data_IF_329306484981
#
_entry.id   IF_329306484981
#
_cell.length_a   1.000
_cell.length_b   1.000
_cell.length_c   1.000
_cell.angle_alpha   90.00
_cell.angle_beta   90.00
_cell.angle_gamma   90.00
#
_symmetry.space_group_name_H-M   'P 1'
#
loop_
_entity.id
_entity.type
_entity.pdbx_description
1 polymer ?
#
# COMPACT_ATOMS: atom_id res chain seq x y z
N UNK A 1 -6.33 4.51 22.39
CA UNK A 1 -6.37 4.81 21.44
C UNK A 1 -7.31 6.53 21.28
N UNK A 2 -8.22 6.82 22.10
CA UNK A 2 -8.38 8.30 22.05
C UNK A 2 -6.75 9.16 22.46
N UNK A 3 -6.37 8.94 22.94
CA UNK A 3 -5.07 9.59 22.71
C UNK A 3 -3.92 9.63 21.54
N UNK A 4 -3.85 8.48 21.26
CA UNK A 4 -3.46 8.59 19.92
C UNK A 4 -4.36 9.01 18.61
N UNK A 5 -5.58 9.02 18.62
CA UNK A 5 -6.68 10.14 17.85
C UNK A 5 -5.95 11.19 18.21
N UNK A 6 -5.93 11.59 19.27
CA UNK A 6 -6.01 13.21 19.54
C UNK A 6 -4.59 13.50 18.86
N UNK A 7 -3.01 12.60 19.19
CA UNK A 7 -2.00 12.97 18.62
C UNK A 7 -1.99 13.18 17.27
N UNK A 8 -2.62 12.31 16.32
CA UNK A 8 -2.80 12.15 15.20
C UNK A 8 -3.45 13.52 14.82
N UNK A 9 -4.36 13.94 14.95
CA UNK A 9 -5.29 15.00 14.95
C UNK A 9 -3.90 16.33 15.04
N UNK A 10 -3.40 16.58 15.96
CA UNK A 10 -2.54 17.65 16.17
C UNK A 10 -1.79 17.24 15.04
N UNK A 11 -0.81 15.91 14.55
CA UNK A 11 0.21 16.08 14.20
C UNK A 11 -0.27 16.11 13.02
N UNK A 12 -1.93 16.52 12.08
CA UNK A 12 -2.15 16.79 10.60
C UNK A 12 -2.14 18.18 10.95
N UNK A 13 -2.67 18.89 12.01
CA UNK A 13 -3.40 20.34 12.18
C UNK A 13 -1.54 20.52 12.24
N UNK A 14 -0.30 20.19 12.91
CA UNK A 14 0.70 21.04 12.82
C UNK A 14 1.40 20.74 11.35
N UNK A 15 1.18 19.65 10.70
CA UNK A 15 1.62 19.29 9.26
C UNK A 15 0.98 20.32 8.15
N UNK A 16 -0.35 20.57 8.29
CA UNK A 16 -0.93 21.54 7.77
C UNK A 16 -0.49 22.84 7.96
N UNK A 17 -0.11 23.19 9.11
CA UNK A 17 0.32 24.85 9.31
C UNK A 17 1.42 25.14 8.87
N UNK A 18 2.40 23.68 9.17
CA UNK A 18 3.59 24.10 8.25
C UNK A 18 3.44 24.27 6.89
N UNK A 19 3.11 23.16 6.20
CA UNK A 19 2.81 23.81 4.83
C UNK A 19 2.01 25.11 4.81
N UNK A 20 1.08 25.33 4.66
CA UNK A 20 0.68 26.84 4.86
C UNK A 20 1.67 28.01 4.94
N UNK A 21 2.34 27.89 6.09
CA UNK A 21 3.40 29.14 6.39
C UNK A 21 4.21 28.78 5.48
N UNK A 22 4.90 27.41 5.10
CA UNK A 22 6.08 27.41 4.16
C UNK A 22 5.97 28.10 2.62
N UNK A 23 4.28 27.29 2.50
CA UNK A 23 4.19 28.01 0.84
C UNK A 23 4.16 29.22 0.77
N UNK A 24 3.23 30.14 1.66
CA UNK A 24 2.94 31.14 2.37
C UNK A 24 4.88 32.06 1.56
N UNK A 25 5.38 32.04 2.49
CA UNK A 25 6.52 32.14 2.68
C UNK A 25 7.36 31.74 0.84
N UNK A 26 7.57 31.22 0.41
CA UNK A 26 7.60 30.71 -0.65
C UNK A 26 7.60 31.08 -1.95
N UNK A 27 5.96 31.55 -1.70
CA UNK A 27 5.18 32.07 -2.92
C UNK A 27 5.77 33.38 -2.58
N UNK A 28 5.58 34.24 -1.72
CA UNK A 28 6.14 35.79 -1.31
C UNK A 28 7.30 35.80 -1.77
N UNK A 29 8.45 35.12 -1.59
CA UNK A 29 9.93 35.27 -2.16
C UNK A 29 9.92 35.42 -3.10
N UNK A 30 9.31 34.37 -4.32
CA UNK A 30 8.90 34.10 -5.95
C UNK A 30 8.34 35.20 -6.24
N UNK A 31 7.48 35.37 -5.82
CA UNK A 31 6.58 36.82 -6.29
C UNK A 31 7.44 38.16 -6.37
N UNK A 32 7.93 37.89 -5.23
CA UNK A 32 9.24 39.17 -4.79
C UNK A 32 10.04 39.60 -6.04
N UNK A 33 10.92 38.29 -6.10
CA UNK A 33 11.94 37.72 -7.45
C UNK A 33 11.44 38.12 -8.60
N UNK A 34 10.01 37.83 -9.09
CA UNK A 34 9.33 38.23 -10.00
C UNK A 34 9.38 39.38 -10.83
N UNK A 35 9.02 39.98 -9.31
CA UNK A 35 8.74 41.97 -9.57
C UNK A 35 10.61 42.89 -9.43
N UNK A 36 11.16 42.01 -8.88
CA UNK A 36 12.73 42.59 -8.45
C UNK A 36 13.10 42.29 -10.17
N UNK A 37 13.00 41.43 -11.04
CA UNK A 37 13.74 40.86 -11.97
C UNK A 37 13.13 41.75 -13.08
N UNK A 38 12.14 41.54 -13.25
CA UNK A 38 11.22 42.70 -14.09
C UNK A 38 11.42 44.32 -14.01
N UNK A 39 12.10 44.33 -12.81
CA UNK A 39 12.23 46.34 -12.53
C UNK A 39 13.72 46.14 -12.97
N UNK A 40 14.34 45.51 -12.73
CA UNK A 40 15.90 44.75 -12.93
C UNK A 40 16.27 45.10 -14.48
N UNK A 41 15.00 44.33 -15.23
CA UNK A 41 15.07 44.30 -16.96
C UNK A 41 14.59 45.93 -17.28
N UNK A 42 13.49 46.67 -16.82
CA UNK A 42 13.23 47.95 -17.31
C UNK A 42 14.26 48.80 -16.99
N UNK A 43 14.87 48.79 -16.02
CA UNK A 43 16.52 49.62 -15.37
C UNK A 43 17.63 49.74 -16.52
N UNK A 44 17.52 48.30 -16.86
CA UNK A 44 19.16 47.91 -17.65
C UNK A 44 19.01 48.30 -19.40
N UNK A 45 17.04 48.70 -19.71
CA UNK A 45 16.23 48.73 -20.87
C UNK A 45 16.63 50.82 -20.93
N UNK A 46 16.93 51.37 -19.58
CA UNK A 46 16.59 52.47 -19.41
C UNK A 46 18.15 53.18 -19.37
N UNK A 47 18.92 51.95 -19.03
CA UNK A 47 20.63 52.72 -18.59
C UNK A 47 21.13 52.68 -20.36
N UNK A 48 20.81 51.74 -20.69
CA UNK A 48 20.81 51.39 -22.74
C UNK A 48 20.55 52.78 -23.13
N UNK A 49 19.45 53.32 -22.89
CA UNK A 49 18.59 54.51 -23.76
C UNK A 49 19.65 56.00 -23.23
N UNK A 50 19.71 55.91 -21.91
CA UNK A 50 19.95 57.41 -21.49
C UNK A 50 21.29 57.70 -21.76
N UNK A 51 22.50 56.80 -21.89
CA UNK A 51 23.50 57.46 -22.24
C UNK A 51 23.67 57.59 -24.00
N UNK A 52 23.20 56.96 -24.99
CA UNK A 52 22.57 57.44 -26.27
C UNK A 52 21.55 59.05 -26.23
N UNK A 53 20.85 59.43 -25.45
CA UNK A 53 20.67 60.54 -25.21
C UNK A 53 21.64 61.87 -25.51
N UNK A 54 22.16 61.39 -24.57
CA UNK A 54 23.60 62.63 -24.17
C UNK A 54 24.70 62.67 -25.39
N UNK A 55 25.17 61.33 -25.51
CA UNK A 55 25.98 61.33 -26.74
C UNK A 55 25.38 61.96 -28.16
N UNK A 56 23.88 62.34 -28.25
CA UNK A 56 23.23 62.27 -29.58
C UNK A 56 23.05 64.24 -29.50
N UNK A 57 23.03 64.70 -28.15
CA UNK A 57 22.82 65.89 -27.89
C UNK A 57 24.44 66.42 -28.55
N UNK A 58 25.38 65.89 -27.95
CA UNK A 58 26.65 66.59 -27.71
C UNK A 58 26.89 66.37 -29.26
N UNK A 59 26.90 65.37 -30.19
CA UNK A 59 26.99 65.55 -31.13
C UNK A 59 26.19 66.35 -32.51
N UNK A 60 25.19 66.69 -31.90
CA UNK A 60 24.54 67.60 -32.32
C UNK A 60 24.46 69.31 -32.70
N UNK A 61 25.44 69.69 -30.88
CA UNK A 61 26.09 70.80 -30.51
C UNK A 61 27.12 70.55 -31.74
N UNK A 62 28.01 69.88 -31.70
CA UNK A 62 29.30 69.54 -32.73
C UNK A 62 28.77 69.97 -34.18
N UNK A 63 27.82 69.52 -34.78
CA UNK A 63 27.37 69.41 -35.74
C UNK A 63 27.04 71.13 -36.10
N UNK A 64 26.94 71.92 -35.27
CA UNK A 64 26.31 73.68 -35.15
C UNK A 64 27.21 74.15 -35.30
N UNK A 65 28.76 73.63 -34.52
CA UNK A 65 29.86 74.61 -34.38
C UNK A 65 30.81 74.37 -35.81
N UNK A 66 30.50 72.80 -36.64
CA UNK A 66 31.17 72.80 -37.68
C UNK A 66 30.22 73.56 -38.99
N UNK A 67 29.09 74.12 -38.77
CA UNK A 67 28.32 74.60 -39.83
C UNK A 67 28.68 75.84 -39.40
N UNK A 68 29.05 76.63 -38.13
CA UNK A 68 29.60 77.99 -37.96
C UNK A 68 31.06 78.43 -38.43
N UNK A 69 31.68 77.01 -38.30
CA UNK A 69 33.52 76.73 -39.55
C UNK A 69 33.37 77.13 -40.70
N UNK A 70 32.38 76.45 -41.05
CA UNK A 70 31.82 76.36 -42.87
C UNK A 70 31.75 78.10 -43.04
N UNK A 71 30.39 78.19 -42.18
CA UNK A 71 30.59 79.80 -42.88
C UNK A 71 31.33 80.88 -42.38
N UNK A 72 32.61 80.69 -41.67
CA UNK A 72 33.12 81.45 -41.31
C UNK A 72 34.54 81.34 -42.33
N UNK A 73 34.82 80.17 -42.60
CA UNK A 73 35.60 79.38 -43.67
C UNK A 73 35.45 80.23 -45.33
N UNK A 74 33.65 80.17 -45.81
CA UNK A 74 33.15 80.38 -47.00
C UNK A 74 33.65 82.32 -47.22
N UNK A 75 33.40 82.63 -45.68
CA UNK A 75 33.63 84.57 -45.76
C UNK A 75 35.18 84.64 -45.77
N UNK A 76 35.63 83.78 -45.19
CA UNK A 76 37.53 84.94 -45.52
C UNK A 76 37.74 84.21 -46.83
N UNK A 77 36.82 83.05 -47.90
CA UNK A 77 37.47 82.82 -48.81
C UNK A 77 36.55 83.57 -50.08
N UNK A 78 35.38 84.55 -49.83
CA UNK A 78 34.45 85.66 -50.27
C UNK A 78 35.77 86.65 -50.99
N UNK A 79 35.43 86.45 -52.77
CA UNK A 79 36.29 87.13 -53.35
C UNK A 79 36.17 88.36 -53.52
N UNK A 80 34.83 88.77 -52.80
CA UNK A 80 34.72 90.47 -53.19
C UNK A 80 35.22 91.00 -51.97
N UNK A 81 35.60 90.06 -50.72
CA UNK A 81 36.22 90.43 -49.40
C UNK A 81 37.48 90.77 -49.39
N UNK A 82 38.09 89.70 -50.39
CA UNK A 82 39.35 89.73 -50.50
C UNK A 82 40.25 90.61 -51.31
N UNK A 83 39.31 91.18 -52.05
CA UNK A 83 39.46 92.55 -53.32
C UNK A 83 39.60 93.67 -52.40
N UNK A 84 37.97 93.68 -51.59
CA UNK A 84 38.28 95.14 -50.62
C UNK A 84 39.63 95.44 -50.00
N UNK A 85 39.87 94.09 -49.44
CA UNK A 85 41.15 93.67 -48.31
C UNK A 85 42.31 94.35 -49.01
N UNK A 86 42.91 93.59 -50.23
CA UNK A 86 43.59 93.74 -51.16
C UNK A 86 43.74 95.71 -51.90
N UNK A 87 43.07 96.04 -52.25
CA UNK A 87 42.25 97.01 -52.91
C UNK A 87 43.04 98.60 -51.64
N UNK A 88 42.52 98.42 -49.97
CA UNK A 88 42.49 98.96 -49.15
C UNK A 88 43.89 99.08 -48.71
N UNK A 89 44.76 97.46 -48.72
CA UNK A 89 46.39 97.88 -48.38
C UNK A 89 47.19 98.34 -49.15
N UNK A 90 46.77 98.30 -51.00
CA UNK A 90 47.06 99.33 -51.81
C UNK A 90 46.74 100.46 -51.73
N UNK A 91 45.79 101.16 -51.08
CA UNK A 91 45.62 102.23 -50.95
C UNK A 91 46.71 103.26 -49.70
N UNK A 92 46.26 102.36 -48.44
CA UNK A 92 47.19 102.46 -47.32
C UNK A 92 48.71 102.88 -47.96
N UNK A 93 49.20 101.45 -48.76
CA UNK A 93 50.73 101.87 -48.98
C UNK A 93 50.99 103.19 -50.09
N UNK A 94 49.95 103.33 -50.75
CA UNK A 94 50.06 104.42 -51.89
C UNK A 94 50.08 105.58 -50.91
N UNK A 95 49.09 105.76 -49.80
CA UNK A 95 48.98 106.70 -49.13
C UNK A 95 49.93 106.96 -47.95
N UNK A 96 50.67 106.07 -47.21
CA UNK A 96 51.60 105.94 -46.52
C UNK A 96 53.11 106.86 -47.32
N UNK A 97 53.23 106.29 -48.75
CA UNK A 97 54.46 107.18 -49.17
C UNK A 97 54.39 108.47 -49.40
N UNK A 98 53.11 108.55 -50.02
CA UNK A 98 52.56 109.97 -50.19
C UNK A 98 53.00 111.07 -49.39
N UNK A 99 52.65 110.80 -47.75
CA UNK A 99 52.62 111.42 -46.67
C UNK A 99 54.32 110.97 -46.55
N UNK A 100 54.67 110.01 -46.32
CA UNK A 100 56.60 110.04 -45.81
C UNK A 100 56.99 111.03 -47.18
N UNK A 101 56.60 111.34 -48.10
CA UNK A 101 57.50 112.57 -48.90
C UNK A 101 57.09 113.64 -48.79
N UNK A 102 56.33 113.99 -48.43
CA UNK A 102 55.72 115.26 -48.16
C UNK A 102 56.54 116.24 -47.29
N UNK A 103 56.80 117.61 -48.05
CA UNK A 103 57.98 118.64 -47.64
C UNK A 103 57.00 119.11 -45.95
N UNK A 104 57.65 119.38 -45.15
CA UNK A 104 57.08 119.61 -43.88
C UNK A 104 56.72 121.06 -43.87
N UNK A 105 57.40 121.54 -44.91
CA UNK A 105 56.95 123.31 -44.91
C UNK A 105 56.22 123.84 -45.58
N UNK A 106 54.76 122.83 -46.51
CA UNK A 106 54.27 122.66 -47.07
C UNK A 106 52.92 122.24 -46.09
N UNK A 107 52.16 122.98 -45.46
CA UNK A 107 51.33 122.59 -44.62
C UNK A 107 50.06 122.10 -44.84
N UNK A 108 49.91 122.64 -46.35
CA UNK A 108 48.02 122.35 -46.84
C UNK A 108 48.63 120.80 -47.85
N UNK A 109 48.92 120.67 -48.08
CA UNK A 109 49.62 119.33 -48.48
C UNK A 109 50.16 118.01 -47.30
N UNK A 110 50.72 118.70 -46.10
CA UNK A 110 51.10 117.80 -44.95
C UNK A 110 49.23 117.77 -44.37
N UNK A 111 49.02 118.63 -44.50
CA UNK A 111 47.30 118.15 -43.48
C UNK A 111 46.69 117.06 -43.94
N UNK A 112 46.62 117.52 -45.55
CA UNK A 112 45.49 116.78 -47.02
C UNK A 112 46.35 114.99 -46.59
N UNK A 113 47.72 114.93 -46.98
CA UNK A 113 48.58 113.77 -47.34
C UNK A 113 48.00 113.31 -45.36
N UNK A 114 48.58 113.87 -45.16
CA UNK A 114 48.30 112.89 -43.64
C UNK A 114 46.12 112.20 -43.12
N UNK A 115 45.97 113.44 -43.66
CA UNK A 115 44.46 112.65 -43.67
C UNK A 115 44.35 111.17 -44.26
N UNK A 116 44.64 111.70 -45.70
CA UNK A 116 44.42 110.74 -46.67
C UNK A 116 44.90 109.02 -46.32
N UNK A 117 46.41 108.95 -45.44
CA UNK A 117 46.54 108.20 -44.93
C UNK A 117 45.95 107.31 -43.53
N UNK A 118 45.36 108.35 -42.69
CA UNK A 118 44.95 108.09 -41.35
C UNK A 118 43.37 107.44 -42.20
N UNK A 119 42.45 107.94 -42.94
CA UNK A 119 42.09 107.11 -43.80
C UNK A 119 41.90 105.99 -44.55
N UNK A 120 42.82 105.96 -45.02
CA UNK A 120 43.45 104.22 -45.43
C UNK A 120 43.80 103.16 -44.39
N UNK A 121 44.47 103.84 -43.69
CA UNK A 121 44.90 103.65 -42.50
C UNK A 121 43.33 102.25 -41.65
N UNK A 122 43.01 103.44 -41.38
CA UNK A 122 41.07 102.93 -40.69
C UNK A 122 40.48 102.18 -41.42
N UNK A 123 40.77 102.27 -42.81
CA UNK A 123 39.78 101.22 -43.51
C UNK A 123 40.57 100.07 -43.65
N UNK A 124 41.86 99.74 -44.17
CA UNK A 124 42.75 98.60 -43.78
C UNK A 124 42.64 97.65 -42.52
N UNK A 125 42.63 98.68 -41.70
CA UNK A 125 42.35 98.13 -39.95
C UNK A 125 41.21 97.49 -39.60
N UNK A 126 39.91 98.16 -40.10
CA UNK A 126 38.66 97.39 -40.03
C UNK A 126 38.14 96.38 -41.03
N UNK A 127 38.84 95.85 -42.42
CA UNK A 127 38.96 94.74 -42.70
C UNK A 127 40.01 93.76 -41.66
N UNK A 128 41.04 94.02 -41.35
CA UNK A 128 41.93 93.14 -40.80
C UNK A 128 41.35 92.46 -39.37
N UNK A 129 40.49 93.12 -38.74
CA UNK A 129 39.48 93.02 -38.06
C UNK A 129 38.45 92.25 -38.41
N UNK A 130 37.61 92.33 -39.47
CA UNK A 130 36.65 91.53 -40.23
C UNK A 130 37.58 89.65 -39.96
N UNK A 131 38.50 89.90 -40.97
CA UNK A 131 39.07 88.74 -41.15
C UNK A 131 39.70 88.02 -40.28
N UNK A 132 40.08 88.69 -38.80
CA UNK A 132 40.40 88.30 -37.52
C UNK A 132 39.23 87.31 -36.68
N UNK A 133 38.20 88.34 -37.37
CA UNK A 133 36.93 87.56 -36.14
C UNK A 133 36.46 86.39 -36.84
N UNK A 134 36.48 86.38 -38.28
CA UNK A 134 36.96 84.74 -38.94
C UNK A 134 37.01 84.00 -38.59
N UNK A 135 38.86 83.90 -38.43
CA UNK A 135 39.55 83.33 -38.25
C UNK A 135 39.86 83.11 -36.38
N UNK A 136 38.79 84.31 -35.54
CA UNK A 136 39.26 83.72 -34.39
C UNK A 136 37.64 82.77 -33.98
N UNK A 137 36.73 83.41 -34.87
CA UNK A 137 35.27 82.01 -35.07
C UNK A 137 35.84 80.59 -34.93
N UNK A 138 36.83 80.44 -36.02
CA UNK A 138 36.92 79.37 -36.65
C UNK A 138 38.39 78.62 -35.23
N UNK A 139 39.20 79.16 -35.12
CA UNK A 139 39.96 78.70 -33.62
C UNK A 139 39.24 78.27 -32.53
N UNK A 140 38.18 79.61 -32.38
CA UNK A 140 37.18 79.15 -30.98
C UNK A 140 36.47 77.90 -30.95
N UNK A 141 36.02 77.50 -31.86
CA UNK A 141 34.71 76.53 -32.45
C UNK A 141 35.20 75.47 -32.44
N UNK A 142 36.75 75.40 -32.86
CA UNK A 142 37.49 74.02 -32.86
C UNK A 142 38.13 73.55 -31.80
N UNK A 143 38.38 74.59 -30.43
CA UNK A 143 38.49 74.48 -29.41
C UNK A 143 37.31 73.79 -28.73
N UNK A 144 35.75 74.59 -28.78
CA UNK A 144 34.96 73.77 -28.43
C UNK A 144 34.42 72.45 -28.88
N UNK A 145 34.84 72.25 -30.36
CA UNK A 145 34.54 70.80 -30.54
C UNK A 145 35.37 70.12 -29.85
N UNK A 146 36.78 70.22 -29.42
CA UNK A 146 37.32 69.11 -28.73
C UNK A 146 37.08 69.08 -27.38
N UNK A 147 36.53 70.17 -26.79
CA UNK A 147 35.84 69.77 -25.15
C UNK A 147 34.75 69.03 -25.23
N UNK A 148 33.59 69.17 -26.64
CA UNK A 148 32.41 68.25 -26.48
C UNK A 148 33.15 66.68 -27.19
N UNK A 149 33.76 66.70 -27.81
CA UNK A 149 34.19 65.60 -28.21
C UNK A 149 34.50 64.65 -26.86
N UNK A 150 35.87 65.01 -25.89
CA UNK A 150 36.27 64.54 -24.68
C UNK A 150 34.50 64.40 -23.44
N UNK A 151 33.53 65.30 -23.97
CA UNK A 151 32.62 64.77 -22.97
C UNK A 151 31.74 63.49 -23.83
N UNK A 152 31.87 63.57 -25.12
CA UNK A 152 31.48 62.27 -25.68
C UNK A 152 31.99 60.95 -25.20
N UNK A 153 33.31 61.03 -25.10
CA UNK A 153 34.29 59.91 -24.71
C UNK A 153 34.03 59.18 -23.14
N UNK A 154 33.67 60.55 -22.28
CA UNK A 154 33.67 60.53 -21.05
C UNK A 154 32.14 60.28 -20.70
N UNK A 155 31.67 60.32 -21.40
CA UNK A 155 29.75 59.85 -21.82
C UNK A 155 29.62 58.19 -21.94
N UNK A 156 30.60 58.15 -23.16
CA UNK A 156 30.76 56.81 -23.64
C UNK A 156 31.05 55.65 -22.77
N UNK A 157 31.99 56.18 -21.91
CA UNK A 157 32.59 55.54 -21.03
C UNK A 157 31.54 55.37 -19.68
N UNK A 158 31.18 56.37 -19.32
CA UNK A 158 30.03 56.35 -18.11
C UNK A 158 28.65 55.22 -18.38
N UNK A 159 28.58 55.77 -19.68
CA UNK A 159 27.11 54.53 -20.36
C UNK A 159 27.19 52.91 -20.55
N UNK A 160 29.08 52.70 -20.72
CA UNK A 160 29.46 51.48 -20.85
C UNK A 160 29.52 51.05 -19.14
N UNK A 161 29.64 51.80 -18.55
CA UNK A 161 29.87 51.22 -17.53
C UNK A 161 28.29 50.91 -16.57
N UNK A 162 27.07 52.23 -16.37
CA UNK A 162 26.25 51.80 -16.21
C UNK A 162 25.14 51.05 -16.72
N UNK A 163 25.63 50.21 -18.40
CA UNK A 163 24.86 49.36 -19.15
C UNK A 163 25.60 48.32 -18.18
N UNK A 164 26.94 47.73 -18.11
CA UNK A 164 27.66 46.57 -17.55
C UNK A 164 27.21 46.72 -15.89
N UNK A 165 26.87 47.43 -15.05
CA UNK A 165 26.14 47.18 -13.91
C UNK A 165 24.55 47.32 -13.87
N UNK A 166 23.87 47.80 -14.62
CA UNK A 166 22.72 47.12 -15.16
C UNK A 166 22.05 45.74 -15.41
N UNK A 167 22.94 45.52 -16.37
CA UNK A 167 22.88 43.95 -16.94
C UNK A 167 23.34 43.12 -15.84
N UNK A 168 24.18 42.88 -14.61
CA UNK A 168 24.50 42.13 -13.88
C UNK A 168 23.43 42.65 -12.85
N UNK A 169 22.94 43.37 -12.37
CA UNK A 169 21.40 43.63 -11.66
C UNK A 169 20.40 42.71 -11.98
N UNK A 170 20.77 43.22 -13.13
CA UNK A 170 19.66 42.01 -13.90
C UNK A 170 19.76 40.83 -14.16
N UNK A 171 20.70 40.42 -14.41
CA UNK A 171 21.36 38.73 -13.82
C UNK A 171 20.92 38.56 -12.87
N UNK A 172 21.88 39.28 -11.84
CA UNK A 172 21.66 38.64 -10.19
C UNK A 172 19.55 38.27 -10.22
N UNK A 173 19.35 39.67 -10.06
CA UNK A 173 17.62 39.18 -9.43
C UNK A 173 17.16 38.39 -10.53
N UNK A 174 17.22 38.20 -12.55
CA UNK A 174 16.75 37.08 -12.93
C UNK A 174 17.16 35.93 -11.99
N UNK A 175 18.45 35.36 -12.12
CA UNK A 175 18.85 34.35 -10.97
C UNK A 175 18.22 33.95 -9.94
N UNK A 176 17.97 35.43 -9.13
CA UNK A 176 17.45 35.01 -7.48
C UNK A 176 16.20 34.99 -7.50
N UNK A 177 15.14 35.08 -8.92
CA UNK A 177 14.30 34.76 -9.03
C UNK A 177 13.60 33.46 -9.61
N UNK A 178 14.67 32.52 -10.23
CA UNK A 178 14.86 31.11 -10.84
C UNK A 178 14.68 30.66 -9.62
N UNK A 179 15.87 30.63 -8.92
CA UNK A 179 16.02 29.83 -7.51
C UNK A 179 14.72 30.16 -6.35
N UNK A 180 14.33 31.32 -6.30
CA UNK A 180 12.58 31.33 -5.82
C UNK A 180 11.42 30.57 -6.07
N UNK A 181 11.54 30.47 -7.28
CA UNK A 181 10.77 29.48 -7.94
C UNK A 181 10.89 28.40 -7.57
N UNK A 182 11.93 27.75 -7.39
CA UNK A 182 12.92 26.04 -7.72
C UNK A 182 12.62 25.70 -6.34
N UNK A 183 12.65 26.85 -5.22
CA UNK A 183 12.18 26.43 -3.79
C UNK A 183 11.13 26.81 -3.33
N UNK A 184 9.88 27.42 -3.95
CA UNK A 184 8.44 27.32 -3.72
C UNK A 184 7.75 26.04 -4.66
N UNK A 185 8.32 25.32 -5.50
CA UNK A 185 8.31 24.30 -6.46
C UNK A 185 8.54 22.95 -5.24
N UNK A 186 9.71 23.03 -4.75
CA UNK A 186 9.92 21.88 -4.09
C UNK A 186 9.58 22.02 -2.88
N UNK A 187 8.80 23.81 -2.13
CA UNK A 187 8.24 23.50 -0.87
C UNK A 187 7.07 23.01 -1.03
N UNK A 188 6.13 22.90 -1.83
CA UNK A 188 5.07 22.59 -2.63
C UNK A 188 4.91 21.01 -2.87
N UNK A 189 6.19 20.48 -3.24
CA UNK A 189 6.13 19.35 -3.43
C UNK A 189 6.58 18.42 -1.61
N UNK A 190 7.41 18.61 -1.27
CA UNK A 190 8.31 18.02 -0.35
C UNK A 190 7.01 18.01 1.02
N UNK A 191 6.43 19.50 1.57
CA UNK A 191 5.80 19.15 2.52
C UNK A 191 4.26 19.00 2.07
N UNK A 192 3.32 18.78 0.86
CA UNK A 192 2.69 17.84 0.43
C UNK A 192 2.43 16.13 1.41
N UNK A 193 3.57 15.89 0.77
CA UNK A 193 4.06 14.42 1.34
C UNK A 193 3.99 14.70 2.96
N UNK A 194 4.14 15.45 3.62
CA UNK A 194 4.30 15.47 5.18
C UNK A 194 3.26 15.22 5.62
N UNK A 195 1.89 16.09 5.28
CA UNK A 195 0.88 16.67 4.97
C UNK A 195 0.22 15.01 4.35
N UNK A 196 -0.03 14.03 3.98
CA UNK A 196 -0.40 13.40 2.87
C UNK A 196 -0.45 11.70 4.27
N UNK A 197 1.04 12.08 4.59
CA UNK A 197 1.75 11.19 5.86
C UNK A 197 0.81 11.32 6.92
N UNK A 198 1.07 12.64 7.58
CA UNK A 198 0.01 12.58 8.54
C UNK A 198 -1.72 12.22 8.39
N UNK A 199 -2.46 12.71 7.83
CA UNK A 199 -3.82 12.37 7.23
C UNK A 199 -3.53 10.82 7.20
N UNK A 200 -2.76 10.21 6.51
CA UNK A 200 -2.83 8.68 6.35
C UNK A 200 -2.75 8.04 7.68
N UNK A 201 -2.10 8.33 8.80
CA UNK A 201 -1.95 8.12 9.86
C UNK A 201 -3.12 8.06 11.04
N UNK A 202 -3.97 9.76 10.75
CA UNK A 202 -5.45 9.70 11.39
C UNK A 202 -5.89 8.70 10.78
N UNK A 203 -6.13 8.52 9.35
CA UNK A 203 -7.12 7.48 8.64
C UNK A 203 -7.16 6.40 9.42
N UNK A 204 -5.87 5.67 9.74
CA UNK A 204 -5.63 4.51 10.30
C UNK A 204 -6.03 4.07 11.71
N UNK A 205 -6.12 5.15 12.45
CA UNK A 205 -6.03 5.20 13.63
C UNK A 205 -7.41 5.22 13.86
N UNK A 206 -8.25 6.12 13.34
CA UNK A 206 -9.61 6.51 12.93
C UNK A 206 -10.45 4.86 12.41
N UNK A 207 -9.93 4.32 11.66
CA UNK A 207 -10.28 3.31 11.27
C UNK A 207 -10.42 2.17 12.92
N UNK A 208 -9.11 1.99 13.22
CA UNK A 208 -8.68 1.33 14.37
C UNK A 208 -9.70 1.74 15.38
N UNK A 209 -10.12 3.17 16.11
CA UNK A 209 -10.96 3.38 16.97
C UNK A 209 -12.40 2.83 16.43
N UNK A 210 -12.64 2.86 15.29
CA UNK A 210 -14.12 2.75 14.69
C UNK A 210 -14.30 0.99 14.88
N UNK A 211 -13.56 0.42 14.36
CA UNK A 211 -13.50 -0.59 14.66
C UNK A 211 -13.81 -1.58 16.13
N UNK A 212 -12.87 -0.72 16.64
CA UNK A 212 -12.67 -0.60 18.56
C UNK A 212 -13.93 -0.66 19.01
N UNK A 213 -14.69 0.40 18.54
CA UNK A 213 -16.06 1.25 19.21
C UNK A 213 -17.38 -0.29 18.72
N UNK A 214 -17.02 -0.49 17.51
CA UNK A 214 -18.17 -1.42 16.34
C UNK A 214 -18.13 -2.75 18.03
N UNK A 215 -16.47 -3.24 18.08
CA UNK A 215 -16.24 -4.49 18.87
C UNK A 215 -17.29 -4.45 20.52
N UNK A 216 -16.67 -2.80 21.11
CA UNK A 216 -17.46 -3.00 22.35
C UNK A 216 -18.17 -1.89 22.54
N UNK A 217 -19.49 -1.73 21.51
CA UNK A 217 -20.55 -1.40 21.83
C UNK A 217 -20.56 0.22 22.86
N UNK A 218 -21.77 0.91 22.52
CA UNK A 218 -21.51 1.95 22.61
C UNK A 218 -21.24 2.35 24.34
N UNK A 219 -21.96 1.40 24.86
CA UNK A 219 -22.00 1.08 26.37
C UNK A 219 -20.53 0.61 27.10
N UNK A 220 -19.88 0.13 25.87
CA UNK A 220 -18.46 -0.30 26.28
C UNK A 220 -18.56 -1.86 27.08
N UNK A 221 -19.50 -2.71 26.42
CA UNK A 221 -19.40 -3.66 26.89
C UNK A 221 -19.47 -5.19 25.84
N UNK A 222 -18.94 -6.15 26.21
CA UNK A 222 -18.83 -7.15 24.77
C UNK A 222 -19.89 -8.29 25.36
N UNK A 223 -20.94 -8.27 24.96
CA UNK A 223 -22.32 -9.58 24.76
C UNK A 223 -22.02 -10.58 24.53
N UNK A 224 -21.81 -12.10 24.88
CA UNK A 224 -21.99 -13.20 24.06
C UNK A 224 -23.30 -12.92 22.98
N UNK A 225 -22.89 -13.25 21.73
CA UNK A 225 -24.21 -13.41 20.96
C UNK A 225 -25.15 -14.26 21.10
N UNK A 226 -25.51 -15.43 21.87
CA UNK A 226 -26.65 -16.08 22.23
C UNK A 226 -26.45 -16.37 23.63
N UNK A 227 -27.42 -16.90 24.29
CA UNK A 227 -27.20 -17.91 25.82
C UNK A 227 -26.57 -18.94 25.62
N UNK A 228 -25.75 -19.17 26.93
CA UNK A 228 -25.09 -20.72 27.10
C UNK A 228 -24.06 -20.38 28.45
N UNK A 229 -23.70 -21.52 29.08
CA UNK A 229 -22.91 -21.41 30.10
C UNK A 229 -21.27 -21.23 29.27
N UNK A 230 -20.87 -20.00 30.62
CA UNK A 230 -19.26 -19.60 30.69
C UNK A 230 -18.50 -20.96 31.18
N UNK A 231 -17.49 -21.53 29.73
CA UNK A 231 -16.73 -22.56 30.43
C UNK A 231 -15.17 -21.93 31.04
N UNK A 232 -14.97 -20.57 30.33
CA UNK A 232 -13.90 -20.18 30.71
C UNK A 232 -13.83 -18.64 30.62
N UNK A 233 -13.11 -17.85 31.17
CA UNK A 233 -12.69 -16.26 31.06
C UNK A 233 -11.19 -15.99 31.40
N UNK A 234 -11.17 -15.40 30.03
CA UNK A 234 -9.20 -15.49 29.91
C UNK A 234 -9.31 -14.42 30.38
N UNK A 235 -9.71 -12.81 30.76
CA UNK A 235 -8.84 -11.79 31.20
C UNK A 235 -9.40 -11.23 32.34
N UNK A 236 -8.49 -11.03 33.14
CA UNK A 236 -8.78 -10.60 34.76
C UNK A 236 -8.98 -8.77 34.32
N UNK A 237 -9.37 -8.00 35.74
CA UNK A 237 -9.53 -6.73 35.85
C UNK A 237 -8.34 -5.72 35.72
N UNK A 238 -8.04 -5.19 34.79
CA UNK A 238 -6.35 -4.64 34.82
C UNK A 238 -5.47 -5.15 33.68
N UNK A 239 -6.08 -6.24 32.83
CA UNK A 239 -5.40 -7.10 31.93
C UNK A 239 -5.09 -5.98 30.11
N UNK A 240 -5.02 -6.54 29.74
CA UNK A 240 -4.64 -6.11 28.41
C UNK A 240 -5.07 -6.62 27.49
N UNK A 241 -6.15 -6.07 26.90
CA UNK A 241 -6.93 -7.30 25.98
C UNK A 241 -5.82 -7.12 24.25
N UNK A 242 -5.74 -8.35 23.81
CA UNK A 242 -5.10 -8.79 22.18
C UNK A 242 -5.71 -9.13 21.38
N UNK A 243 -5.90 -8.86 20.26
CA UNK A 243 -6.77 -9.87 19.04
C UNK A 243 -6.46 -11.12 18.83
N UNK A 244 -5.56 -11.82 19.67
CA UNK A 244 -5.21 -13.26 19.83
C UNK A 244 -6.02 -14.31 20.24
N UNK A 245 -6.64 -13.87 20.96
CA UNK A 245 -6.83 -14.53 22.76
C UNK A 245 -8.30 -14.36 22.86
N UNK A 246 -8.72 -15.51 22.80
CA UNK A 246 -10.71 -15.22 23.07
C UNK A 246 -10.54 -14.92 24.44
N UNK A 247 -11.50 -13.76 24.94
CA UNK A 247 -11.95 -13.27 25.91
C UNK A 247 -13.02 -14.22 26.74
N UNK A 248 -14.03 -15.08 26.31
CA UNK A 248 -15.02 -16.08 27.17
C UNK A 248 -15.56 -16.83 26.11
N UNK A 249 -15.30 -18.13 26.40
CA UNK A 249 -15.59 -19.39 25.83
C UNK A 249 -17.11 -19.93 26.71
N UNK A 250 -17.91 -20.17 26.03
CA UNK A 250 -19.38 -20.92 26.45
C UNK A 250 -19.63 -21.70 25.72
N UNK A 251 -20.97 -22.71 26.08
CA UNK A 251 -21.04 -23.58 26.07
C UNK A 251 -22.23 -23.67 25.82
N UNK A 252 -23.36 -23.92 24.97
CA UNK A 252 -24.55 -24.54 25.38
C UNK A 252 -25.05 -25.65 25.83
N UNK A 253 -26.23 -25.23 26.75
CA UNK A 253 -26.02 -26.38 27.75
C UNK A 253 -27.02 -27.22 27.36
N UNK A 254 -27.60 -27.66 26.42
CA UNK A 254 -28.57 -28.87 25.92
C UNK A 254 -28.68 -29.43 24.63
N UNK A 255 -26.97 -29.12 23.95
CA UNK A 255 -27.07 -29.83 22.93
C UNK A 255 -26.03 -30.57 22.97
N UNK A 256 -25.60 -31.90 23.25
CA UNK A 256 -23.88 -32.50 23.09
C UNK A 256 -24.12 -33.76 21.88
N UNK A 257 -23.03 -32.74 21.15
CA UNK A 257 -22.79 -33.62 19.92
C UNK A 257 -21.51 -34.98 20.52
N UNK A 258 -21.59 -35.63 19.73
CA UNK A 258 -20.68 -37.01 19.40
C UNK A 258 -19.93 -36.53 18.00
N UNK A 259 -18.63 -36.60 18.27
CA UNK A 259 -18.22 -36.12 16.74
C UNK A 259 -17.54 -38.04 16.87
N UNK A 260 -17.45 -38.81 15.79
CA UNK A 260 -16.64 -40.11 15.64
C UNK A 260 -16.04 -39.83 14.06
N UNK A 261 -14.78 -40.61 14.01
CA UNK A 261 -14.31 -40.55 12.35
C UNK A 261 -14.82 -42.36 12.39
N UNK A 262 -15.44 -42.37 10.67
CA UNK A 262 -16.41 -43.59 10.71
C UNK A 262 -15.50 -43.85 9.47
N UNK A 263 -14.69 -44.89 8.98
CA UNK A 263 -13.87 -46.04 8.09
C UNK A 263 -14.58 -45.88 6.64
N UNK A 264 -13.72 -45.44 5.21
CA UNK A 264 -14.34 -45.34 4.21
C UNK A 264 -15.32 -46.57 3.65
N UNK A 265 -14.81 -47.69 4.33
CA UNK A 265 -15.94 -48.92 4.06
C UNK A 265 -17.05 -48.97 4.63
N UNK A 266 -16.86 -48.14 5.76
CA UNK A 266 -18.50 -48.41 6.71
C UNK A 266 -19.54 -46.90 6.33
N UNK A 267 -18.75 -46.10 6.12
CA UNK A 267 -19.43 -45.01 5.83
C UNK A 267 -20.61 -44.87 4.52
N UNK A 268 -20.31 -45.62 3.63
CA UNK A 268 -21.86 -46.24 2.78
C UNK A 268 -23.07 -46.36 3.21
N UNK A 269 -22.71 -47.26 4.49
CA UNK A 269 -23.97 -47.55 4.88
C UNK A 269 -24.50 -46.67 6.36
N UNK A 270 -24.33 -45.60 6.44
CA UNK A 270 -25.18 -44.87 6.92
C UNK A 270 -25.49 -43.63 6.43
N UNK A 271 -26.32 -42.78 6.90
CA UNK A 271 -27.10 -42.00 6.26
C UNK A 271 -27.17 -40.34 7.34
N UNK A 272 -27.78 -39.70 6.97
CA UNK A 272 -27.74 -38.63 7.82
C UNK A 272 -29.07 -38.67 8.28
N UNK A 273 -29.47 -38.39 9.33
CA UNK A 273 -31.34 -38.60 10.28
C UNK A 273 -31.36 -39.84 10.77
N UNK A 274 -30.12 -40.89 10.36
CA UNK A 274 -30.32 -42.27 10.89
C UNK A 274 -30.47 -42.63 12.74
N UNK A 275 -30.82 -43.09 13.29
CA UNK A 275 -30.53 -43.15 14.94
C UNK A 275 -29.73 -43.96 15.24
N UNK A 276 -28.58 -43.86 15.96
CA UNK A 276 -27.76 -44.80 16.84
C UNK A 276 -28.01 -44.29 18.30
N UNK A 277 -27.12 -45.61 18.74
CA UNK A 277 -26.88 -45.72 20.18
C UNK A 277 -25.95 -45.71 20.23
N UNK A 278 -25.78 -45.08 21.74
CA UNK A 278 -24.89 -44.31 22.34
C UNK A 278 -24.43 -44.93 23.65
N UNK A 279 -23.15 -45.21 24.06
CA UNK A 279 -23.08 -44.93 25.82
C UNK A 279 -21.75 -44.47 26.06
N UNK A 280 -21.66 -44.07 26.77
CA UNK A 280 -20.06 -43.42 27.61
C UNK A 280 -19.68 -43.84 28.27
N UNK A 281 -18.68 -44.12 27.99
CA UNK A 281 -17.51 -44.80 29.30
C UNK A 281 -17.46 -44.40 30.72
N UNK A 282 -17.87 -43.59 30.87
CA UNK A 282 -18.11 -42.71 32.40
C UNK A 282 -19.84 -43.55 32.54
N UNK A 283 -20.78 -43.72 31.79
CA UNK A 283 -21.71 -44.55 32.05
C UNK A 283 -22.74 -45.74 31.52
N UNK A 284 -21.85 -46.88 31.31
CA UNK A 284 -21.62 -48.06 30.73
C UNK A 284 -23.00 -48.79 30.91
N UNK A 285 -23.77 -48.47 31.69
CA UNK A 285 -25.16 -49.45 32.02
C UNK A 285 -26.12 -48.46 31.19
N UNK A 286 -25.93 -47.07 30.67
CA UNK A 286 -26.77 -46.46 30.43
C UNK A 286 -26.89 -46.13 28.93
N UNK A 287 -27.75 -46.08 28.17
CA UNK A 287 -27.48 -45.85 26.52
C UNK A 287 -28.73 -44.33 26.51
N UNK A 288 -27.88 -43.83 25.48
CA UNK A 288 -28.66 -42.74 24.90
C UNK A 288 -29.24 -42.75 23.34
N UNK A 289 -30.05 -42.54 22.80
CA UNK A 289 -30.43 -42.06 21.59
C UNK A 289 -29.62 -41.02 21.05
N UNK A 290 -28.91 -41.72 19.53
CA UNK A 290 -28.54 -40.07 18.88
C UNK A 290 -28.74 -40.08 17.63
N UNK A 291 -28.77 -38.91 17.18
CA UNK A 291 -29.15 -38.81 15.62
C UNK A 291 -28.34 -38.33 14.70
N UNK A 292 -27.55 -38.62 13.47
CA UNK A 292 -26.98 -38.46 12.95
C UNK A 292 -27.15 -37.27 12.08
N UNK A 293 -26.35 -35.74 12.37
CA UNK A 293 -26.45 -34.75 11.77
C UNK A 293 -25.73 -34.26 10.95
N UNK A 294 -24.30 -34.69 10.45
CA UNK A 294 -23.37 -34.59 9.67
C UNK A 294 -22.86 -36.05 9.26
N UNK A 295 -22.25 -35.69 8.14
CA UNK A 295 -21.67 -36.47 7.65
C UNK A 295 -20.34 -35.65 6.77
N UNK A 296 -19.37 -35.44 7.48
CA UNK A 296 -18.59 -34.76 6.34
C UNK A 296 -17.86 -35.70 5.05
N UNK A 297 -18.29 -34.85 4.10
CA UNK A 297 -17.50 -35.57 2.58
C UNK A 297 -16.60 -35.48 2.41
N UNK A 298 -15.63 -34.91 2.97
CA UNK A 298 -14.29 -34.41 3.00
C UNK A 298 -13.35 -35.48 3.99
N UNK A 299 -12.59 -36.43 3.53
CA UNK A 299 -11.94 -37.16 4.38
C UNK A 299 -10.52 -36.17 5.35
N UNK A 300 -10.37 -36.26 6.82
CA UNK A 300 -9.03 -35.53 7.82
C UNK A 300 -8.20 -36.65 7.63
N UNK A 301 -7.80 -37.50 6.34
CA UNK A 301 -7.02 -38.25 6.73
C UNK A 301 -5.70 -37.53 5.42
N UNK A 302 -5.10 -36.32 5.47
CA UNK A 302 -4.40 -36.32 4.64
C UNK A 302 -2.75 -37.37 5.23
N UNK A 303 -2.44 -37.68 6.43
CA UNK A 303 -1.32 -38.51 6.61
C UNK A 303 -1.83 -39.63 7.30
N UNK A 304 -3.01 -40.20 7.29
CA UNK A 304 -2.82 -41.62 7.84
C UNK A 304 -3.06 -42.68 6.49
N UNK A 305 -2.86 -43.77 6.88
CA UNK A 305 -2.91 -44.93 6.73
C UNK A 305 -4.49 -45.86 6.34
N UNK A 306 -5.12 -44.96 6.77
CA UNK A 306 -7.26 -45.26 6.72
C UNK A 306 -7.36 -43.84 7.07
N UNK A 307 -8.24 -44.25 5.44
CA UNK A 307 -9.09 -43.23 5.06
C UNK A 307 -10.22 -42.99 6.09
N UNK A 308 -11.00 -42.16 7.10
CA UNK A 308 -12.04 -41.75 7.73
C UNK A 308 -12.76 -40.58 7.33
N UNK A 309 -14.07 -40.68 7.82
CA UNK A 309 -14.54 -39.66 7.59
C UNK A 309 -15.58 -39.28 8.75
N UNK A 310 -15.49 -37.64 9.25
CA UNK A 310 -15.98 -37.76 10.36
C UNK A 310 -17.00 -37.29 10.12
N UNK A 311 -18.13 -38.14 11.12
CA UNK A 311 -19.70 -37.80 11.52
C UNK A 311 -19.99 -37.53 12.88
N UNK A 312 -21.04 -36.44 12.79
CA UNK A 312 -21.35 -35.56 13.93
C UNK A 312 -23.00 -36.58 14.15
N UNK A 313 -23.00 -36.85 15.62
CA UNK A 313 -24.03 -37.30 16.17
C UNK A 313 -24.77 -36.04 17.34
N UNK A 314 -26.23 -35.65 17.21
CA UNK A 314 -26.74 -35.21 18.26
C UNK A 314 -27.28 -36.45 19.06
N UNK A 315 -26.51 -36.11 20.43
CA UNK A 315 -27.34 -36.86 21.42
C UNK A 315 -28.78 -36.44 22.03
N UNK A 316 -29.99 -37.63 22.14
CA UNK A 316 -30.92 -37.30 22.44
C UNK A 316 -31.55 -37.39 23.84
N UNK A 317 -32.44 -37.05 24.47
CA UNK A 317 -32.89 -36.99 25.81
C UNK A 317 -32.20 -36.95 26.67
N UNK A 318 -32.18 -36.84 28.09
CA UNK A 318 -31.57 -36.46 29.00
C UNK A 318 -30.53 -36.21 29.32
N UNK A 319 -29.86 -35.07 28.61
CA UNK A 319 -27.94 -34.92 28.50
C UNK A 319 -27.36 -34.19 29.99
N UNK A 320 -28.32 -33.85 31.10
CA UNK A 320 -27.73 -33.88 32.15
C UNK A 320 -26.38 -34.07 33.27
N UNK A 321 -26.23 -35.00 32.87
CA UNK A 321 -25.12 -36.13 33.06
C UNK A 321 -23.83 -35.97 32.46
N UNK A 322 -24.26 -35.23 31.21
CA UNK A 322 -23.03 -35.45 30.02
C UNK A 322 -22.13 -34.38 30.13
N UNK A 323 -20.71 -34.79 29.79
CA UNK A 323 -19.94 -33.31 30.21
C UNK A 323 -19.28 -33.13 28.61
N UNK A 324 -18.67 -32.19 28.21
CA UNK A 324 -17.75 -31.45 27.06
C UNK A 324 -16.44 -32.62 27.12
N UNK A 325 -16.35 -33.63 26.49
CA UNK A 325 -14.52 -33.99 26.68
C UNK A 325 -15.20 -35.39 26.40
N UNK A 326 -16.13 -36.18 27.20
CA UNK A 326 -16.13 -37.20 27.27
C UNK A 326 -16.08 -38.44 26.15
N UNK A 327 -15.57 -39.43 26.65
CA UNK A 327 -15.53 -40.84 25.60
C UNK A 327 -16.56 -41.09 25.36
N UNK A 328 -17.32 -41.79 24.13
CA UNK A 328 -18.60 -42.47 23.57
C UNK A 328 -18.06 -43.72 22.59
N UNK A 329 -19.06 -44.41 23.36
CA UNK A 329 -18.83 -45.65 21.75
C UNK A 329 -20.42 -45.35 21.51
N UNK A 330 -20.13 -45.66 19.83
CA UNK A 330 -21.45 -45.30 18.88
C UNK A 330 -21.74 -46.90 18.42
N UNK A 331 -23.08 -47.20 18.73
CA UNK A 331 -23.32 -48.65 17.23
C UNK A 331 -24.18 -47.68 16.57
N UNK A 332 -23.76 -47.89 15.25
CA UNK A 332 -24.40 -48.00 14.19
C UNK A 332 -25.88 -49.30 13.88
N UNK A 333 -27.04 -48.74 13.72
CA UNK A 333 -27.94 -49.85 13.31
C UNK A 333 -28.27 -49.65 11.95
N UNK A 334 -27.28 -51.16 10.84
CA UNK A 334 -26.97 -50.95 9.67
C UNK A 334 -28.71 -51.75 8.41
N UNK A 335 -29.34 -52.41 9.24
CA UNK A 335 -29.94 -53.07 9.16
C UNK A 335 -31.04 -54.14 10.17
N UNK A 336 -32.02 -54.15 10.37
CA UNK A 336 -33.10 -54.62 11.40
C UNK A 336 -34.36 -55.37 10.71
N UNK A 337 -34.54 -56.75 11.07
CA UNK A 337 -36.03 -57.19 10.42
C UNK A 337 -36.51 -57.35 11.70
N UNK A 338 -37.76 -56.67 11.89
CA UNK A 338 -39.00 -57.13 12.57
C UNK A 338 -39.71 -58.17 12.38
N UNK A 339 -40.58 -58.39 13.29
CA UNK A 339 -41.42 -59.55 12.71
C UNK A 339 -41.11 -60.86 11.97
N UNK A 340 -39.81 -61.51 12.19
CA UNK A 340 -39.63 -62.37 11.09
C UNK A 340 -39.20 -63.61 11.54
N UNK A 341 -39.70 -65.11 11.05
CA UNK A 341 -40.12 -66.54 11.24
C UNK A 341 -38.63 -66.50 11.08
N UNK A 342 -37.56 -67.02 12.45
CA UNK A 342 -35.73 -67.39 12.16
C UNK A 342 -35.49 -68.82 12.51
N UNK A 343 -34.97 -69.36 11.99
CA UNK A 343 -34.53 -70.80 12.19
C UNK A 343 -33.08 -70.54 13.15
N UNK A 344 -32.47 -71.71 13.65
CA UNK A 344 -30.86 -71.69 13.98
C UNK A 344 -30.32 -71.97 12.37
N UNK A 345 -29.03 -70.92 12.58
CA UNK A 345 -28.47 -71.01 10.78
C UNK A 345 -27.73 -72.64 10.44
N UNK A 346 -27.88 -73.36 11.87
CA UNK A 346 -26.93 -74.63 12.13
C UNK A 346 -28.57 -75.89 11.14
N UNK A 347 -29.57 -75.37 11.35
CA UNK A 347 -30.63 -76.07 10.65
C UNK A 347 -30.89 -76.72 9.35
N UNK A 348 -30.31 -74.70 8.68
CA UNK A 348 -30.10 -74.74 7.09
C UNK A 348 -28.89 -75.76 6.20
N UNK A 349 -29.28 -76.26 5.61
CA UNK A 349 -27.90 -76.79 4.60
C UNK A 349 -28.19 -76.30 3.18
N UNK A 350 -27.27 -76.14 2.39
CA UNK A 350 -27.41 -76.09 1.14
C UNK A 350 -26.95 -77.49 0.15
N UNK A 351 -27.60 -77.35 -0.98
CA UNK A 351 -27.77 -78.89 -1.85
C UNK A 351 -28.04 -78.10 -3.13
N UNK A 352 -27.25 -78.44 -4.33
CA UNK A 352 -27.35 -77.55 -5.28
C UNK A 352 -28.06 -76.21 -6.08
N UNK A 353 -27.36 -75.55 -4.77
CA UNK A 353 -27.50 -73.93 -5.17
C UNK A 353 -29.25 -73.29 -4.03
N UNK A 354 -29.55 -74.33 -3.38
CA UNK A 354 -31.04 -74.28 -2.94
C UNK A 354 -30.86 -74.24 -1.65
N UNK A 355 -31.21 -73.80 -0.61
CA UNK A 355 -31.09 -73.79 0.81
C UNK A 355 -32.46 -75.37 0.94
N UNK A 356 -32.19 -75.52 2.32
CA UNK A 356 -33.25 -76.27 2.71
C UNK A 356 -32.95 -76.76 4.19
N UNK A 357 -34.22 -76.90 4.86
CA UNK A 357 -34.07 -78.29 6.04
C UNK A 357 -34.87 -79.10 5.83
N UNK A 358 -34.87 -80.07 7.36
CA UNK A 358 -35.27 -81.02 7.50
C UNK A 358 -36.61 -80.75 8.57
N UNK A 359 -37.61 -80.92 8.09
CA UNK A 359 -38.88 -80.92 8.89
C UNK A 359 -39.55 -81.96 9.31
N UNK A 360 -40.06 -82.18 10.46
CA UNK A 360 -40.83 -83.17 11.18
C UNK A 360 -42.27 -82.87 10.35
N UNK A 361 -43.05 -83.89 9.51
CA UNK A 361 -44.06 -84.03 8.93
C UNK A 361 -45.07 -84.57 10.49
N UNK A 362 -46.40 -84.60 9.82
CA UNK A 362 -47.62 -85.10 10.89
C UNK A 362 -47.63 -86.44 11.48
N UNK A 363 -46.60 -87.57 10.86
CA UNK A 363 -46.48 -88.95 11.38
C UNK A 363 -45.21 -88.59 12.00
N UNK A 364 -44.30 -87.98 11.95
CA UNK A 364 -43.17 -87.62 12.82
C UNK A 364 -41.96 -88.32 11.80
N UNK A 365 -41.79 -87.93 10.66
CA UNK A 365 -40.90 -88.30 9.86
C UNK A 365 -40.07 -87.01 9.95
N UNK A 366 -39.04 -87.75 9.40
CA UNK A 366 -37.95 -86.47 8.83
C UNK A 366 -38.14 -85.98 7.17
N UNK A 367 -38.54 -85.03 6.77
CA UNK A 367 -38.53 -84.64 5.78
C UNK A 367 -38.28 -83.14 5.26
N UNK A 368 -37.26 -83.56 3.70
CA UNK A 368 -36.51 -82.45 3.62
C UNK A 368 -37.27 -81.42 2.36
N UNK A 369 -37.18 -80.30 3.26
CA UNK A 369 -38.47 -78.86 2.91
C UNK A 369 -37.29 -78.09 2.43
N UNK A 370 -37.20 -77.30 1.43
CA UNK A 370 -36.88 -76.24 0.37
C UNK A 370 -37.53 -74.99 1.16
N UNK A 371 -36.28 -74.10 1.64
CA UNK A 371 -37.15 -72.91 2.23
C UNK A 371 -36.08 -71.55 1.41
N UNK A 372 -36.66 -70.60 1.35
CA UNK A 372 -36.13 -68.94 1.44
C UNK A 372 -35.63 -68.47 2.02
N UNK A 373 -34.06 -68.08 2.24
CA UNK A 373 -33.83 -67.35 3.81
C UNK A 373 -33.35 -65.85 2.85
N UNK A 374 -33.69 -65.36 4.69
CA UNK A 374 -33.46 -63.66 4.25
C UNK A 374 -32.58 -63.11 5.46
N UNK A 375 -32.49 -61.83 5.50
CA UNK A 375 -31.52 -61.84 6.88
C UNK A 375 -30.98 -62.97 7.93
N UNK A 376 -29.73 -62.76 7.97
CA UNK A 376 -29.09 -64.06 8.77
C UNK A 376 -28.10 -62.51 9.83
N UNK A 377 -27.68 -63.23 11.12
CA UNK A 377 -27.29 -62.80 11.98
C UNK A 377 -26.12 -64.02 12.10
N UNK A 378 -25.31 -63.89 13.32
CA UNK A 378 -24.59 -64.84 14.05
C UNK A 378 -25.09 -66.15 14.00
N UNK A 379 -25.84 -66.15 14.88
CA UNK A 379 -26.95 -67.81 15.21
C UNK A 379 -28.13 -68.02 14.45
N UNK A 380 -28.80 -67.29 13.42
CA UNK A 380 -30.05 -66.97 13.10
C UNK A 380 -30.23 -66.52 11.60
N UNK A 381 -31.29 -67.43 10.99
CA UNK A 381 -31.02 -67.06 9.61
C UNK A 381 -32.92 -67.09 9.94
N UNK A 382 -33.32 -65.78 9.25
CA UNK A 382 -34.75 -65.61 8.60
C UNK A 382 -34.89 -66.82 7.94
N UNK A 383 -36.23 -66.84 7.58
CA UNK A 383 -37.12 -67.67 6.71
C UNK A 383 -38.44 -67.19 5.84
N UNK A 384 -37.91 -66.60 4.62
CA UNK A 384 -38.96 -65.82 3.81
C UNK A 384 -40.02 -66.73 2.91
N UNK A 385 -39.78 -67.94 3.29
CA UNK A 385 -40.41 -68.72 2.39
C UNK A 385 -40.45 -70.39 3.04
N UNK A 386 -41.04 -71.36 3.02
CA UNK A 386 -41.03 -72.68 2.68
C UNK A 386 -41.57 -73.30 4.34
N UNK A 387 -41.33 -72.71 5.27
CA UNK A 387 -41.92 -73.11 6.30
C UNK A 387 -43.33 -71.90 7.25
N UNK A 388 -43.54 -72.41 8.32
CA UNK A 388 -44.62 -72.15 8.75
C UNK A 388 -44.61 -71.83 10.53
N UNK A 389 -45.27 -71.05 10.83
CA UNK A 389 -45.06 -71.14 12.53
C UNK A 389 -45.20 -72.20 13.39
N UNK A 390 -44.56 -72.64 14.39
CA UNK A 390 -44.39 -73.92 14.87
C UNK A 390 -44.05 -75.14 14.27
N UNK A 391 -43.60 -74.82 12.99
CA UNK A 391 -43.19 -76.13 12.63
C UNK A 391 -41.54 -76.76 13.18
N UNK A 392 -41.48 -77.99 13.27
CA UNK A 392 -40.25 -78.76 14.30
C UNK A 392 -39.47 -79.25 13.32
N UNK A 393 -38.11 -78.55 13.68
CA UNK A 393 -36.57 -78.62 12.49
C UNK A 393 -35.64 -79.46 13.20
N UNK A 394 -35.25 -80.19 12.43
CA UNK A 394 -34.11 -80.97 12.85
C UNK A 394 -32.79 -79.91 12.20
N UNK A 395 -31.74 -79.79 13.80
CA UNK A 395 -30.56 -79.35 13.77
C UNK A 395 -29.79 -80.50 13.43
N UNK A 396 -28.84 -80.60 12.49
CA UNK A 396 -27.26 -81.57 12.55
C UNK A 396 -26.93 -81.06 13.42
N UNK A 397 -26.61 -82.61 14.49
CA UNK A 397 -25.60 -82.44 15.71
C UNK A 397 -24.47 -83.78 14.76
N UNK A 398 -23.33 -82.88 14.61
CA UNK A 398 -22.07 -84.15 13.79
C UNK A 398 -21.79 -84.68 15.34
N UNK A 399 -21.44 -85.77 15.72
CA UNK A 399 -20.57 -86.23 16.89
C UNK A 399 -19.78 -86.57 15.92
N UNK A 400 -18.10 -86.30 16.21
CA UNK A 400 -17.09 -86.98 15.84
C UNK A 400 -17.01 -87.90 16.59
N UNK A 401 -16.72 -88.97 16.37
CA UNK A 401 -16.23 -90.73 17.43
C UNK A 401 -15.18 -91.23 16.37
N UNK A 402 -13.81 -90.46 17.00
CA UNK A 402 -12.73 -91.04 15.97
C UNK A 402 -11.89 -91.77 16.81
N UNK A 403 -11.55 -93.29 17.45
CA UNK A 403 -10.99 -94.35 18.30
C UNK A 403 -9.81 -94.26 18.36
N UNK A 404 -9.43 -93.70 19.97
CA UNK A 404 -8.20 -93.69 20.29
C UNK A 404 -7.74 -95.24 19.96
N UNK A 405 -6.14 -95.65 19.34
CA UNK A 405 -5.61 -96.59 19.91
C UNK A 405 -4.04 -95.87 20.44
N UNK A 406 -4.37 -96.58 21.96
CA UNK A 406 -3.17 -95.83 22.69
C UNK A 406 -1.98 -95.89 22.73
N UNK A 407 -0.84 -95.37 23.07
CA UNK A 407 0.24 -94.94 23.88
C UNK A 407 1.77 -95.12 22.85
N UNK A 408 2.42 -94.21 23.08
CA UNK A 408 3.49 -93.82 23.46
C UNK A 408 4.45 -92.75 24.22
N UNK A 409 4.22 -92.42 24.76
CA UNK A 409 5.37 -91.93 25.41
C UNK A 409 5.97 -90.10 24.89
N UNK A 410 4.98 -89.39 25.72
CA UNK A 410 5.18 -87.76 26.39
C UNK A 410 6.91 -88.14 27.17
N UNK A 411 7.88 -87.37 26.80
CA UNK A 411 9.00 -86.85 26.67
C UNK A 411 9.20 -85.48 26.75
N UNK A 412 8.62 -84.79 27.55
CA UNK A 412 8.71 -83.64 28.33
C UNK A 412 8.87 -83.90 29.57
N UNK A 413 9.48 -83.32 30.66
CA UNK A 413 10.14 -81.94 30.36
C UNK A 413 11.32 -81.91 31.09
N UNK A 414 11.47 -80.45 31.32
CA UNK A 414 12.73 -80.27 32.94
C UNK A 414 13.83 -79.52 32.06
N UNK A 415 14.52 -78.34 32.41
CA UNK A 415 14.45 -77.52 33.30
C UNK A 415 15.44 -76.53 33.44
N UNK A 416 15.78 -74.78 33.57
CA UNK A 416 16.48 -74.58 34.33
C UNK A 416 15.79 -72.95 34.41
N UNK A 417 15.18 -73.50 35.89
CA UNK A 417 14.30 -72.82 36.92
C UNK A 417 14.97 -71.59 37.59
N UNK A 418 15.02 -70.48 37.76
CA UNK A 418 15.10 -70.22 38.89
C UNK A 418 14.30 -68.61 38.60
N UNK A 419 13.52 -68.89 39.63
CA UNK A 419 13.49 -68.55 41.55
C UNK A 419 12.54 -69.12 42.24
N UNK A 420 13.13 -69.68 42.99
CA UNK A 420 12.65 -69.86 44.62
C UNK A 420 11.18 -70.68 44.58
N UNK A 421 11.15 -71.56 45.47
CA UNK A 421 10.70 -72.38 46.48
C UNK A 421 9.45 -71.08 47.45
N UNK A 422 8.50 -72.14 47.31
CA UNK A 422 8.32 -73.14 48.64
C UNK A 422 7.31 -74.51 48.85
N UNK A 423 6.82 -75.30 49.42
CA UNK A 423 6.29 -76.15 49.91
C UNK A 423 5.00 -76.31 49.79
N UNK A 424 3.96 -77.05 50.04
CA UNK A 424 4.03 -78.34 49.74
C UNK A 424 3.00 -79.26 49.83
N UNK A 425 2.16 -79.95 49.52
CA UNK A 425 1.05 -81.32 49.32
C UNK A 425 0.12 -80.89 49.28
N UNK A 426 -0.75 -81.76 48.73
CA UNK A 426 -0.86 -82.89 48.23
C UNK A 426 -1.82 -84.20 48.41
N UNK A 427 -2.84 -84.20 47.46
CA UNK A 427 -3.98 -85.35 46.99
C UNK A 427 -4.38 -86.36 48.11
N UNK A 428 -5.32 -87.37 47.85
CA UNK A 428 -6.37 -87.98 46.55
C UNK A 428 -7.73 -88.01 46.89
N UNK A 429 -8.94 -87.79 45.71
CA UNK A 429 -9.20 -88.67 45.02
C UNK A 429 -10.10 -90.16 45.18
N UNK A 430 -10.99 -90.15 44.52
CA UNK A 430 -11.46 -91.22 44.16
C UNK A 430 -12.94 -91.20 43.42
N UNK A 431 -13.31 -91.93 42.16
CA UNK A 431 -13.79 -92.58 41.45
C UNK A 431 -15.77 -92.45 41.44
N UNK A 432 -16.28 -92.61 40.22
CA UNK A 432 -16.71 -93.30 39.95
C UNK A 432 -18.16 -93.06 38.87
N UNK A 433 -18.41 -93.74 38.18
CA UNK A 433 -19.48 -93.75 37.07
C UNK A 433 -20.43 -92.92 36.12
N UNK A 434 -20.53 -93.16 35.08
CA UNK A 434 -21.15 -93.26 34.05
C UNK A 434 -22.56 -94.40 34.15
N UNK A 435 -23.31 -93.96 33.01
CA UNK A 435 -23.79 -92.79 32.35
C UNK A 435 -25.29 -92.56 31.77
N UNK A 436 -25.81 -91.84 30.87
CA UNK A 436 -26.82 -92.13 30.08
C UNK A 436 -26.87 -90.99 28.41
N UNK A 437 -26.90 -91.33 27.36
CA UNK A 437 -27.51 -90.28 26.16
C UNK A 437 -28.70 -89.90 25.96
N UNK A 438 -28.85 -88.33 25.63
CA UNK A 438 -30.48 -88.46 24.91
C UNK A 438 -30.02 -87.53 23.96
N UNK A 439 -31.07 -87.76 22.79
CA UNK A 439 -30.96 -86.88 21.36
C UNK A 439 -31.94 -85.69 21.24
N UNK A 440 -31.00 -84.46 21.25
CA UNK A 440 -32.50 -82.79 21.40
C UNK A 440 -33.05 -82.76 19.52
N UNK A 441 -33.67 -82.24 19.83
CA UNK A 441 -35.56 -81.51 18.49
C UNK A 441 -35.21 -79.67 19.10
N UNK A 442 -35.76 -79.30 18.58
CA UNK A 442 -35.78 -78.22 18.31
C UNK A 442 -36.71 -77.42 17.30
N UNK A 443 -37.62 -76.62 18.23
CA UNK A 443 -38.66 -76.03 17.28
C UNK A 443 -38.43 -74.51 16.74
N UNK A 444 -38.95 -73.92 15.77
CA UNK A 444 -39.00 -72.99 14.81
C UNK A 444 -39.67 -71.61 16.04
N UNK A 445 -39.00 -70.38 15.72
CA UNK A 445 -39.52 -69.25 16.65
C UNK A 445 -40.21 -68.10 15.44
#
# INVERSE_FOLDING_TARGET
MKSALTESKIALSNAQTEYNISILSAKSTYEGGVKEGSRAAADYQAALTAGSEKIKGLEGEIKLLELEIAIAQEKLADEELLNSYEEAKAAYTRAKSKYGETDLHNSTAYTSNLSDYQQAESQLESLEEVLQGYRDTITDNQSEIEKKQKEIEKAGALQALDNQKAENDYQSASLSGELAKEIYDYSVDSLSDSVTKAQNELDEIQAKMDAFQTFVGEDNRIYAPEDGLVTGVSYEAGDKLTDTRAMLTYAKEDEYTVSIDVSEEDIAAISVGERVELSFSAYPEQAWEGVITSITTTSTSEHASTISYPVTILVKGDTTLLYGGMAADVTFVIDSAEDVLYVSKKAVFEEEGHSYVYKKDANGNRVKTQVETGFSDTASIEIISGLEEEDVIYIESVMNVNSEKAGKEDNEPDYETVVTDDESNGFPGMNGEAPDMENGFSAIK
#
